data_IF_029280832359
#
_entry.id   IF_029280832359
#
_cell.length_a   1.000
_cell.length_b   1.000
_cell.length_c   1.000
_cell.angle_alpha   90.00
_cell.angle_beta   90.00
_cell.angle_gamma   90.00
#
_symmetry.space_group_name_H-M   'P 1'
#
loop_
_entity.id
_entity.type
_entity.pdbx_description
1 polymer ?
#
# COMPACT_ATOMS: atom_id res chain seq x y z
N UNK A 1 6.76 5.96 7.24
CA UNK A 1 6.33 4.46 6.24
C UNK A 1 6.44 4.83 4.31
N UNK A 2 6.66 6.25 4.46
CA UNK A 2 6.55 6.71 2.92
C UNK A 2 7.62 6.87 2.20
N UNK A 3 8.98 6.18 2.48
CA UNK A 3 10.28 6.22 2.31
C UNK A 3 10.32 4.47 1.77
N UNK A 4 9.69 3.52 1.99
CA UNK A 4 9.55 2.09 1.69
C UNK A 4 8.49 2.15 0.50
N UNK A 5 8.15 2.58 0.23
CA UNK A 5 7.39 3.14 -1.21
C UNK A 5 7.95 3.80 -2.07
N UNK A 6 8.15 4.69 -2.10
CA UNK A 6 9.12 5.84 -2.80
C UNK A 6 10.69 5.47 -3.26
N UNK A 7 11.07 3.99 -2.50
CA UNK A 7 12.75 3.27 -3.01
C UNK A 7 12.17 2.32 -4.15
N UNK A 8 11.02 2.19 -4.42
CA UNK A 8 10.72 1.08 -4.99
C UNK A 8 11.02 1.87 -6.97
N UNK A 9 11.61 0.31 -7.68
CA UNK A 9 11.86 0.62 -9.40
C UNK A 9 10.80 1.29 -9.88
N UNK A 10 11.83 1.97 -10.72
CA UNK A 10 10.88 2.99 -11.32
C UNK A 10 9.86 1.91 -11.97
N UNK A 11 10.12 1.07 -12.87
CA UNK A 11 9.04 -0.05 -13.45
C UNK A 11 8.08 -0.31 -12.74
N UNK A 12 8.23 -0.45 -11.52
CA UNK A 12 6.87 -0.78 -10.53
C UNK A 12 5.83 0.62 -9.83
N UNK A 13 6.86 1.58 -9.67
CA UNK A 13 6.17 2.97 -9.52
C UNK A 13 5.03 3.28 -10.78
N UNK A 14 5.78 3.23 -11.89
CA UNK A 14 4.54 3.14 -12.99
C UNK A 14 3.42 2.37 -13.39
N UNK A 15 3.65 1.37 -12.19
CA UNK A 15 2.27 0.21 -12.28
C UNK A 15 1.07 0.99 -11.38
N UNK A 16 1.68 1.91 -10.73
CA UNK A 16 1.06 1.77 -9.41
C UNK A 16 0.33 3.84 -8.72
N UNK A 17 -0.36 3.75 -8.13
CA UNK A 17 -0.80 5.44 -7.57
C UNK A 17 -0.68 5.28 -6.25
N UNK A 18 0.16 6.14 -5.62
CA UNK A 18 0.49 5.85 -4.01
C UNK A 18 -0.01 7.17 -3.64
N UNK A 19 -1.08 6.71 -2.54
CA UNK A 19 -1.74 7.54 -1.61
C UNK A 19 -1.41 7.26 -0.36
N UNK A 20 -1.02 8.80 0.26
CA UNK A 20 -0.72 8.45 1.39
C UNK A 20 -1.58 9.24 2.53
N UNK A 21 -1.84 8.38 3.70
CA UNK A 21 -2.84 9.25 4.69
C UNK A 21 -2.20 9.25 5.72
N UNK A 22 -2.41 10.39 6.53
CA UNK A 22 -1.54 10.89 8.01
C UNK A 22 -3.16 10.62 9.00
N UNK A 23 -2.44 9.66 10.22
CA UNK A 23 -3.88 9.50 11.13
C UNK A 23 -3.93 10.58 12.37
N UNK A 24 -2.89 11.44 12.21
CA UNK A 24 -3.13 12.51 12.98
C UNK A 24 -4.41 13.72 11.91
N UNK A 25 -4.92 13.64 10.91
CA UNK A 25 -5.97 14.05 10.39
C UNK A 25 -7.77 13.40 9.94
N UNK A 26 -8.17 14.12 9.81
CA UNK A 26 -9.73 13.37 9.53
C UNK A 26 -9.73 12.14 8.23
N UNK A 27 -9.28 13.29 7.54
CA UNK A 27 -9.34 12.15 5.99
C UNK A 27 -8.15 11.09 6.44
N UNK A 28 -7.14 10.94 6.86
CA UNK A 28 -6.91 9.71 7.58
C UNK A 28 -7.21 8.40 8.32
N UNK A 29 -7.82 9.37 9.22
CA UNK A 29 -8.71 8.39 10.22
C UNK A 29 -9.67 8.07 9.67
N UNK A 30 -10.66 8.13 8.52
CA UNK A 30 -11.41 8.19 7.97
C UNK A 30 -10.81 6.65 7.07
N UNK A 31 -10.04 7.28 6.06
CA UNK A 31 -9.29 6.21 4.98
C UNK A 31 -9.23 4.59 5.97
N UNK A 32 -8.48 5.00 7.14
CA UNK A 32 -8.02 3.75 8.16
C UNK A 32 -9.42 2.72 8.55
N UNK A 33 -10.35 3.42 8.42
CA UNK A 33 -11.88 3.23 8.84
C UNK A 33 -12.25 2.12 8.38
N UNK A 34 -12.55 2.96 6.53
CA UNK A 34 -12.83 2.01 5.76
C UNK A 34 -12.04 0.67 5.21
N UNK A 35 -10.66 0.84 5.54
CA UNK A 35 -10.12 0.22 4.81
C UNK A 35 -9.87 -1.16 6.18
N UNK A 36 -10.65 -0.99 7.35
CA UNK A 36 -10.51 -1.82 8.44
C UNK A 36 -9.42 -2.20 9.02
N UNK A 37 -8.91 -0.99 8.69
CA UNK A 37 -7.26 -1.34 9.77
C UNK A 37 -7.33 -1.44 11.17
N UNK A 38 -6.79 -2.16 11.74
CA UNK A 38 -6.24 -2.36 13.46
C UNK A 38 -5.15 -1.76 14.22
N UNK A 39 -4.06 -1.50 13.21
CA UNK A 39 -2.92 -1.37 13.59
C UNK A 39 -1.71 -0.49 12.29
N UNK A 40 -1.19 0.28 12.80
CA UNK A 40 -0.12 1.00 11.92
C UNK A 40 1.05 0.56 12.55
N UNK A 41 1.98 -0.03 11.11
CA UNK A 41 1.74 0.56 10.22
C UNK A 41 1.04 -0.10 9.67
N UNK A 42 -0.30 0.51 8.18
CA UNK A 42 -0.75 -0.47 7.70
C UNK A 42 -1.03 -0.26 6.12
N UNK A 43 -0.73 -1.66 5.01
CA UNK A 43 -0.41 -1.13 3.71
C UNK A 43 -1.77 -1.93 2.73
N UNK A 44 -2.50 -1.17 2.13
CA UNK A 44 -3.44 -1.31 1.40
C UNK A 44 -3.30 -1.22 0.01
N UNK A 45 -3.27 -2.52 -1.18
CA UNK A 45 -3.32 -2.82 -2.53
C UNK A 45 -4.88 -2.46 -3.09
N UNK A 46 -4.78 -1.69 -3.70
CA UNK A 46 -6.43 -1.58 -4.31
C UNK A 46 -7.60 -1.62 -4.07
N UNK A 47 -7.27 -1.02 -2.62
CA UNK A 47 -8.68 -0.97 -1.11
C UNK A 47 -8.34 -2.22 -0.38
N UNK A 48 -7.88 -3.46 -1.08
CA UNK A 48 -7.40 -4.22 0.10
C UNK A 48 -6.11 -4.05 1.04
N UNK A 49 -6.64 -4.33 2.52
CA UNK A 49 -6.17 -4.41 3.31
C UNK A 49 -4.46 -5.55 3.59
N UNK A 50 -3.62 -5.62 2.93
CA UNK A 50 -2.60 -6.44 3.09
C UNK A 50 -1.54 -7.02 3.87
N UNK A 51 -1.15 -5.39 4.16
CA UNK A 51 -0.07 -5.16 5.30
C UNK A 51 -0.65 -4.88 6.54
N UNK A 52 -0.43 -5.38 8.16
CA UNK A 52 -0.79 -4.94 9.24
C UNK A 52 0.08 -4.85 10.03
N UNK A 53 0.43 -3.77 10.99
CA UNK A 53 1.44 -3.77 12.48
C UNK A 53 3.16 -4.14 11.41
N UNK A 54 3.51 -4.46 10.75
CA UNK A 54 4.67 -4.54 9.96
C UNK A 54 4.60 -4.05 8.29
N UNK A 55 6.28 -3.74 7.88
CA UNK A 55 5.93 -3.07 6.50
C UNK A 55 6.87 -4.29 5.61
N UNK A 56 6.04 -4.61 4.69
CA UNK A 56 6.94 -5.53 3.71
C UNK A 56 8.00 -5.24 3.39
N UNK A 57 8.97 -6.18 3.32
CA UNK A 57 10.13 -5.81 2.59
C UNK A 57 9.76 -5.47 0.72
N UNK A 58 10.97 -4.93 0.03
CA UNK A 58 10.61 -4.10 -1.33
C UNK A 58 10.48 -5.41 -2.23
N UNK A 59 11.13 -6.78 -2.05
CA UNK A 59 10.87 -7.88 -3.21
C UNK A 59 9.37 -8.36 -2.97
N UNK A 60 9.04 -8.27 -2.06
CA UNK A 60 7.58 -8.80 -1.07
C UNK A 60 6.35 -7.83 -1.85
N UNK A 61 6.59 -6.61 -2.08
CA UNK A 61 5.64 -5.89 -2.10
C UNK A 61 5.67 -5.13 -3.44
N UNK A 62 6.87 -5.88 -4.18
CA UNK A 62 7.24 -5.55 -5.45
C UNK A 62 6.25 -6.61 -6.13
N UNK A 63 6.97 -7.59 -5.70
CA UNK A 63 5.83 -9.13 -6.25
C UNK A 63 4.46 -9.35 -5.60
N UNK A 64 3.76 -8.62 -5.25
CA UNK A 64 2.42 -8.66 -4.67
C UNK A 64 1.80 -7.11 -5.72
N UNK A 65 2.41 -6.27 -5.78
CA UNK A 65 1.82 -5.41 -7.32
C UNK A 65 1.89 -5.95 -8.00
N UNK A 66 2.75 -6.53 -9.06
CA UNK A 66 3.35 -7.40 -10.10
C UNK A 66 2.10 -8.16 -10.31
N UNK A 67 2.19 -9.54 -9.50
CA UNK A 67 1.09 -10.24 -9.34
C UNK A 67 -0.31 -9.61 -9.60
N UNK A 68 -1.01 -8.84 -8.38
CA UNK A 68 -2.22 -7.83 -8.92
C UNK A 68 -2.77 -7.30 -10.14
N UNK A 69 -1.53 -6.58 -10.87
CA UNK A 69 -1.20 -5.95 -12.51
C UNK A 69 -1.57 -6.97 -13.24
N UNK A 70 -1.18 -8.03 -12.90
CA UNK A 70 -1.49 -9.21 -13.67
C UNK A 70 -2.36 -9.62 -14.37
N UNK A 71 -3.46 -9.88 -12.86
CA UNK A 71 -4.70 -10.42 -13.03
C UNK A 71 -5.78 -9.44 -13.35
N UNK A 72 -5.32 -8.62 -12.93
CA UNK A 72 -6.21 -7.09 -13.63
C UNK A 72 -6.19 -6.79 -15.19
N UNK A 73 -5.46 -7.62 -15.86
CA UNK A 73 -5.43 -7.30 -17.60
C UNK A 73 -4.91 -8.15 -17.67
N UNK A 74 -5.44 -9.34 -17.35
CA UNK A 74 -5.73 -10.77 -18.19
C UNK A 74 -7.34 -10.99 -18.26
#
# INVERSE_FOLDING_TARGET
MAESVKVLPEEIQALIDIHEWDMRTRPGIQRFKELKARSLPSVALDEDLIYESIIPGQEELIHEIRRRHQIKNT
#
